data_IF_656610088892
#
_entry.id   IF_656610088892
#
_cell.length_a   1.000
_cell.length_b   1.000
_cell.length_c   1.000
_cell.angle_alpha   90.00
_cell.angle_beta   90.00
_cell.angle_gamma   90.00
#
_symmetry.space_group_name_H-M   'P 1'
#
loop_
_entity.id
_entity.type
_entity.pdbx_description
1 polymer ?
#
# COMPACT_ATOMS: atom_id res chain seq x y z
N UNK A 1 11.09 -8.93 -25.03
CA UNK A 1 10.69 -8.91 -23.62
C UNK A 1 11.65 -10.12 -23.31
N UNK A 2 12.20 -10.20 -21.92
CA UNK A 2 13.35 -10.99 -21.65
C UNK A 2 12.36 -12.24 -20.99
N UNK A 3 12.68 -12.99 -20.61
CA UNK A 3 12.30 -14.28 -20.39
C UNK A 3 11.88 -14.01 -18.70
N UNK A 4 12.59 -13.00 -18.10
CA UNK A 4 12.28 -12.99 -16.79
C UNK A 4 11.52 -11.86 -16.62
N UNK A 5 11.40 -10.44 -17.41
CA UNK A 5 10.25 -10.12 -17.27
C UNK A 5 8.97 -10.62 -17.32
N UNK A 6 8.63 -11.72 -18.25
CA UNK A 6 7.32 -12.38 -18.69
C UNK A 6 7.13 -13.07 -16.86
N UNK A 7 7.97 -13.70 -16.27
CA UNK A 7 8.10 -14.78 -15.71
C UNK A 7 7.40 -13.70 -14.14
N UNK A 8 7.64 -12.62 -13.99
CA UNK A 8 7.77 -11.21 -12.88
C UNK A 8 5.94 -11.00 -13.48
N UNK A 9 5.67 -10.34 -14.33
CA UNK A 9 4.44 -10.54 -14.84
C UNK A 9 3.85 -11.08 -15.06
N UNK A 10 3.48 -12.43 -14.85
CA UNK A 10 2.92 -13.60 -14.35
C UNK A 10 2.64 -14.28 -12.62
N UNK A 11 3.73 -13.56 -12.14
CA UNK A 11 3.64 -13.80 -10.12
C UNK A 11 2.94 -12.58 -10.31
N UNK A 12 2.65 -11.11 -10.84
CA UNK A 12 2.08 -10.16 -10.41
C UNK A 12 0.68 -10.91 -10.78
N UNK A 13 0.35 -10.45 -11.92
CA UNK A 13 -1.23 -11.21 -12.24
C UNK A 13 -1.87 -12.46 -11.38
N UNK A 14 -0.89 -13.47 -10.98
CA UNK A 14 -1.39 -14.49 -10.12
C UNK A 14 -1.41 -14.20 -8.92
N UNK A 15 -0.41 -13.35 -8.42
CA UNK A 15 -0.67 -12.33 -6.66
C UNK A 15 -2.37 -11.56 -7.02
N UNK A 16 -2.32 -10.44 -8.14
CA UNK A 16 -3.63 -9.90 -8.30
C UNK A 16 -4.63 -10.36 -8.14
N UNK A 17 -4.75 -11.82 -8.97
CA UNK A 17 -5.80 -12.43 -8.89
C UNK A 17 -6.38 -12.99 -7.81
N UNK A 18 -5.41 -13.54 -6.70
CA UNK A 18 -5.08 -14.20 -5.54
C UNK A 18 -6.07 -13.25 -4.29
N UNK A 19 -5.31 -12.18 -5.01
CA UNK A 19 -6.19 -10.73 -3.32
C UNK A 19 -7.31 -10.13 -4.10
N UNK A 20 -7.85 -10.73 -5.57
CA UNK A 20 -9.45 -10.46 -5.90
C UNK A 20 -9.99 -11.61 -5.56
N UNK A 21 -9.53 -12.92 -5.43
CA UNK A 21 -10.57 -14.02 -4.72
C UNK A 21 -10.77 -13.95 -3.29
N UNK A 22 -9.91 -13.45 -2.68
CA UNK A 22 -9.83 -13.25 -1.40
C UNK A 22 -10.85 -12.07 -0.81
N UNK A 23 -11.01 -11.27 -1.45
CA UNK A 23 -11.74 -10.28 -1.50
C UNK A 23 -13.60 -10.37 -2.10
N UNK A 24 -13.22 -11.38 -2.79
CA UNK A 24 -15.20 -12.15 -3.69
C UNK A 24 -15.51 -13.41 -2.57
N UNK A 25 -14.48 -14.00 -1.77
CA UNK A 25 -14.76 -15.12 -0.50
C UNK A 25 -15.22 -13.76 0.64
N UNK A 26 -14.45 -12.73 0.76
CA UNK A 26 -14.92 -11.73 2.02
C UNK A 26 -16.55 -10.85 1.55
N UNK A 27 -16.97 -10.52 0.62
CA UNK A 27 -18.01 -10.43 -0.21
C UNK A 27 -19.30 -11.45 0.37
N UNK A 28 -18.34 -12.97 -0.14
CA UNK A 28 -19.76 -13.83 0.02
C UNK A 28 -20.10 -14.08 1.30
N UNK A 29 -19.15 -14.45 1.77
CA UNK A 29 -19.00 -15.00 3.30
C UNK A 29 -19.31 -13.97 4.29
N UNK A 30 -19.19 -12.76 4.29
CA UNK A 30 -19.47 -11.98 5.22
C UNK A 30 -20.57 -10.75 4.41
N UNK A 31 -20.96 -11.00 3.61
CA UNK A 31 -22.32 -10.39 3.24
C UNK A 31 -22.30 -8.87 2.68
N UNK A 32 -20.72 -8.68 2.71
CA UNK A 32 -20.44 -7.11 2.58
C UNK A 32 -20.68 -7.08 1.02
N UNK A 33 -21.38 -5.25 1.16
CA UNK A 33 -21.70 -4.78 -0.13
C UNK A 33 -20.13 -4.16 -0.48
N UNK A 34 -20.04 -4.20 -2.22
CA UNK A 34 -18.57 -3.74 -2.91
C UNK A 34 -18.35 -2.10 -2.63
N UNK A 35 -19.69 -1.42 -2.62
CA UNK A 35 -19.53 -0.28 -2.07
C UNK A 35 -18.36 -0.13 -0.54
N UNK A 36 -18.88 -0.50 0.26
CA UNK A 36 -18.55 -1.13 1.28
C UNK A 36 -17.04 -1.43 1.44
N UNK A 37 -16.54 -2.30 0.79
CA UNK A 37 -15.50 -2.97 0.30
C UNK A 37 -14.38 -1.50 -0.27
N UNK A 38 -14.93 -0.96 -0.87
CA UNK A 38 -14.49 0.40 -1.50
C UNK A 38 -13.92 1.26 -0.63
N UNK A 39 -14.79 1.80 0.03
CA UNK A 39 -14.73 2.32 1.35
C UNK A 39 -13.49 2.01 2.46
N UNK A 40 -13.83 0.65 2.84
CA UNK A 40 -12.55 0.00 3.42
C UNK A 40 -10.94 0.20 2.79
N UNK A 41 -10.84 0.02 1.46
CA UNK A 41 -9.95 0.48 0.48
C UNK A 41 -9.29 1.50 0.63
N UNK A 42 -10.01 2.10 0.55
CA UNK A 42 -10.05 3.89 0.86
C UNK A 42 -9.61 4.37 1.86
N UNK A 43 -10.06 3.80 3.10
CA UNK A 43 -9.53 4.24 4.31
C UNK A 43 -8.13 3.46 4.43
N UNK A 44 -7.86 2.53 4.29
CA UNK A 44 -6.62 1.64 4.40
C UNK A 44 -5.53 2.45 3.59
N UNK A 45 -5.77 2.85 2.42
CA UNK A 45 -4.93 3.58 1.66
C UNK A 45 -4.55 5.41 2.46
N UNK A 46 -6.07 5.59 2.42
CA UNK A 46 -5.71 6.79 3.51
C UNK A 46 -4.90 6.39 4.63
N UNK A 47 -4.87 5.54 5.73
CA UNK A 47 -4.05 5.52 6.83
C UNK A 47 -2.99 5.21 6.31
N UNK A 48 -2.12 4.34 5.63
CA UNK A 48 -0.95 3.68 4.91
C UNK A 48 -0.50 5.23 4.72
N UNK A 49 -1.05 5.94 3.69
CA UNK A 49 -0.95 7.01 3.46
C UNK A 49 -0.31 8.08 4.57
N UNK A 50 -0.86 8.48 5.68
CA UNK A 50 -1.01 9.12 6.52
C UNK A 50 0.93 8.44 7.54
N UNK A 51 0.59 7.26 7.24
CA UNK A 51 1.85 6.60 8.18
C UNK A 51 2.99 6.69 7.56
N UNK A 52 3.16 7.30 6.44
CA UNK A 52 4.25 6.96 5.12
C UNK A 52 4.70 8.79 5.27
N UNK A 53 3.63 9.46 5.35
CA UNK A 53 3.46 10.83 5.72
C UNK A 53 4.39 11.31 6.84
N UNK A 54 3.36 10.84 7.83
CA UNK A 54 4.23 10.86 9.41
C UNK A 54 5.53 10.40 9.45
N UNK A 55 6.05 9.37 8.55
CA UNK A 55 7.63 9.17 8.75
C UNK A 55 8.31 9.68 8.11
N UNK A 56 7.83 9.80 7.03
CA UNK A 56 8.42 11.21 6.19
C UNK A 56 8.78 12.91 6.88
N UNK A 57 7.96 13.00 7.65
CA UNK A 57 8.05 14.21 8.80
C UNK A 57 9.11 14.14 9.59
N UNK A 58 9.22 12.66 9.87
CA UNK A 58 10.36 12.20 11.73
C UNK A 58 11.71 12.37 10.48
N UNK A 59 11.64 11.65 9.60
CA UNK A 59 12.51 11.81 8.22
C UNK A 59 13.65 13.08 8.34
N UNK A 60 12.50 14.07 7.70
CA UNK A 60 12.80 15.18 7.56
C UNK A 60 13.34 16.37 8.31
N UNK A 61 12.28 16.20 9.25
CA UNK A 61 12.86 17.13 10.59
C UNK A 61 13.99 16.38 11.36
N UNK A 62 14.36 14.86 11.66
CA UNK A 62 15.81 14.17 11.78
C UNK A 62 16.69 14.75 11.06
N UNK A 63 16.65 15.09 9.64
CA UNK A 63 17.84 15.61 8.98
C UNK A 63 18.00 16.94 8.84
N UNK A 64 16.66 17.78 8.96
CA UNK A 64 16.91 18.96 9.12
C UNK A 64 17.57 19.62 10.31
N UNK A 65 17.38 19.13 11.31
CA UNK A 65 17.77 19.06 12.81
C UNK A 65 19.17 18.86 12.66
N UNK A 66 19.75 17.78 12.50
CA UNK A 66 20.92 17.23 12.18
C UNK A 66 21.54 18.32 11.61
N UNK A 67 20.78 19.40 9.89
CA UNK A 67 21.70 19.58 9.09
C UNK A 67 22.30 21.73 9.92
N UNK A 68 21.16 21.58 10.61
CA UNK A 68 21.07 23.19 11.31
C UNK A 68 22.13 23.11 12.61
N UNK A 69 22.32 21.59 13.10
CA UNK A 69 23.43 21.44 14.31
C UNK A 69 24.65 21.41 13.55
N UNK A 70 24.79 21.02 12.65
CA UNK A 70 26.20 21.14 11.77
C UNK A 70 26.68 22.41 11.08
N UNK A 71 25.75 23.15 10.82
CA UNK A 71 26.09 24.36 10.36
C UNK A 71 26.50 25.44 11.77
N UNK A 72 26.23 24.99 12.77
CA UNK A 72 26.56 25.88 14.23
C UNK A 72 28.05 25.06 14.75
#
# INVERSE_FOLDING_TARGET
>A
MSRASRKYYRTVLLGVAAMAALLWAAVDQFGISTEEIGRLLLATLAVVGLVIAAAAVCVGLWIGLRHLLRKK
#
